data_IF_173886491248
#
_entry.id   IF_173886491248
#
_cell.length_a   1.000
_cell.length_b   1.000
_cell.length_c   1.000
_cell.angle_alpha   90.00
_cell.angle_beta   90.00
_cell.angle_gamma   90.00
#
_symmetry.space_group_name_H-M   'P 1'
#
loop_
_entity.id
_entity.type
_entity.pdbx_description
1 polymer ?
#
# COMPACT_ATOMS: atom_id res chain seq x y z
N UNK A 1 -5.05 -39.60 40.83
CA UNK A 1 -5.12 -37.88 40.91
C UNK A 1 -4.21 -37.68 40.40
N UNK A 2 -3.06 -37.73 40.35
CA UNK A 2 -1.58 -37.24 40.57
C UNK A 2 -1.44 -36.42 38.73
N UNK A 3 -2.00 -37.57 38.18
CA UNK A 3 -2.08 -36.99 36.39
C UNK A 3 -2.53 -35.21 35.80
N UNK A 4 -3.43 -35.26 36.98
CA UNK A 4 -4.26 -33.54 36.54
C UNK A 4 -3.18 -32.42 36.75
N UNK A 5 -2.05 -32.60 37.85
CA UNK A 5 -1.24 -31.62 38.16
C UNK A 5 -0.20 -31.20 37.44
N UNK A 6 0.42 -32.06 36.55
CA UNK A 6 1.01 -32.29 35.36
C UNK A 6 0.98 -31.47 34.22
N UNK A 7 -0.32 -31.67 33.61
CA UNK A 7 -0.82 -31.14 32.42
C UNK A 7 -1.20 -29.11 32.66
N UNK A 8 -1.43 -29.18 33.93
CA UNK A 8 -1.95 -27.78 34.41
C UNK A 8 -0.56 -26.93 34.25
N UNK A 9 0.84 -27.44 34.74
CA UNK A 9 1.79 -26.75 34.82
C UNK A 9 2.48 -26.72 33.48
N UNK A 10 2.64 -27.97 32.30
CA UNK A 10 2.69 -27.41 31.05
C UNK A 10 1.98 -26.94 30.35
N UNK A 11 0.71 -26.36 30.35
CA UNK A 11 0.01 -25.75 29.63
C UNK A 11 0.01 -24.04 30.42
N UNK A 12 0.41 -23.96 31.24
CA UNK A 12 1.14 -22.18 32.09
C UNK A 12 2.22 -22.48 31.40
N UNK A 13 3.17 -23.17 31.58
CA UNK A 13 4.34 -22.51 31.15
C UNK A 13 4.37 -22.15 29.39
N UNK A 14 3.78 -23.27 29.01
CA UNK A 14 3.60 -23.15 27.63
C UNK A 14 2.50 -21.88 27.15
N UNK A 15 2.12 -21.08 27.81
CA UNK A 15 1.08 -19.64 27.72
C UNK A 15 2.22 -18.87 27.95
N UNK A 16 3.40 -18.77 29.16
CA UNK A 16 4.16 -17.79 29.05
C UNK A 16 5.13 -17.50 28.16
N UNK A 17 5.59 -18.68 27.95
CA UNK A 17 6.54 -19.11 26.58
C UNK A 17 6.01 -18.11 25.62
N UNK A 18 4.67 -18.05 24.79
CA UNK A 18 3.86 -17.50 23.79
C UNK A 18 4.03 -16.28 23.69
N UNK A 19 3.90 -15.64 25.34
CA UNK A 19 3.74 -13.94 25.64
C UNK A 19 5.27 -13.69 25.60
N UNK A 20 6.54 -14.15 25.56
CA UNK A 20 7.48 -13.78 25.07
C UNK A 20 8.00 -13.78 24.37
N UNK A 21 7.29 -14.84 23.15
CA UNK A 21 7.91 -14.60 21.85
C UNK A 21 6.80 -13.54 21.07
N UNK A 22 5.67 -12.81 21.61
CA UNK A 22 5.64 -12.18 21.00
C UNK A 22 5.94 -10.64 21.57
N UNK A 23 6.45 -10.64 22.49
CA UNK A 23 7.37 -9.37 22.82
C UNK A 23 8.06 -8.93 21.79
N UNK A 24 9.05 -10.04 21.17
CA UNK A 24 10.16 -9.91 20.62
C UNK A 24 9.77 -8.99 19.39
N UNK A 25 8.54 -9.94 18.72
CA UNK A 25 8.23 -9.57 17.01
C UNK A 25 8.00 -7.84 16.86
N UNK A 26 7.54 -7.10 17.75
CA UNK A 26 7.40 -5.88 17.91
C UNK A 26 8.26 -4.69 17.88
N UNK A 27 9.52 -5.70 18.34
CA UNK A 27 10.82 -4.43 18.46
C UNK A 27 11.50 -4.19 16.97
N UNK A 28 11.35 -5.09 15.90
CA UNK A 28 12.00 -5.28 14.67
C UNK A 28 10.84 -4.25 13.78
N UNK A 29 10.18 -3.61 14.06
CA UNK A 29 9.18 -2.36 13.16
C UNK A 29 9.41 -0.96 13.57
N UNK A 30 10.38 -0.72 14.13
CA UNK A 30 11.44 0.67 14.43
C UNK A 30 12.46 0.85 13.36
N UNK A 31 12.70 -0.10 12.65
CA UNK A 31 13.76 0.25 11.72
C UNK A 31 13.31 0.77 10.04
N UNK A 32 12.48 1.26 9.45
CA UNK A 32 11.86 1.26 8.26
C UNK A 32 11.40 2.99 8.96
N UNK A 33 11.55 3.26 9.52
CA UNK A 33 11.77 5.48 9.32
C UNK A 33 12.94 6.17 8.80
N UNK A 34 14.06 5.38 8.65
CA UNK A 34 15.19 5.89 8.26
C UNK A 34 15.17 6.17 6.78
N UNK A 35 14.41 6.46 6.33
CA UNK A 35 13.61 6.84 4.24
C UNK A 35 14.59 7.92 4.62
N UNK A 36 16.10 7.74 3.75
CA UNK A 36 17.18 9.24 3.89
C UNK A 36 16.46 9.32 2.39
N UNK A 37 16.44 11.12 2.61
CA UNK A 37 16.04 12.00 1.44
C UNK A 37 14.92 11.96 1.31
N UNK A 38 14.37 12.43 2.35
CA UNK A 38 13.12 13.00 2.39
C UNK A 38 13.29 14.04 2.41
N UNK A 39 13.23 14.95 1.58
CA UNK A 39 12.71 16.14 1.15
C UNK A 39 11.20 16.26 1.52
N UNK A 40 10.86 17.68 1.71
CA UNK A 40 9.61 17.41 1.95
C UNK A 40 8.17 16.44 1.61
N UNK A 41 7.51 15.88 2.32
CA UNK A 41 6.94 14.79 1.72
C UNK A 41 5.82 15.06 0.63
N UNK A 42 5.93 16.14 0.20
CA UNK A 42 4.98 16.37 -1.24
C UNK A 42 6.09 16.35 -2.10
N UNK A 43 7.63 16.10 -2.51
CA UNK A 43 8.59 16.68 -3.59
C UNK A 43 9.02 15.20 -3.83
N UNK A 44 8.10 14.36 -4.46
CA UNK A 44 8.63 13.44 -4.97
C UNK A 44 8.78 13.34 -6.74
N UNK A 45 9.90 12.81 -6.66
CA UNK A 45 10.00 13.71 -8.70
C UNK A 45 10.31 12.71 -9.11
N UNK A 46 9.36 13.53 -10.54
CA UNK A 46 8.99 12.57 -11.55
C UNK A 46 10.09 11.79 -12.29
N UNK A 47 9.47 10.71 -13.37
CA UNK A 47 10.19 9.74 -13.33
C UNK A 47 10.93 10.92 -14.53
N UNK A 48 12.31 10.20 -15.12
CA UNK A 48 13.39 11.18 -16.55
C UNK A 48 12.29 11.10 -17.70
N UNK A 49 11.65 12.30 -17.85
CA UNK A 49 10.91 12.73 -19.52
C UNK A 49 9.64 12.99 -19.06
N UNK A 50 8.81 12.32 -17.59
CA UNK A 50 8.00 12.82 -17.40
C UNK A 50 7.91 14.35 -17.01
N UNK A 51 6.91 15.17 -16.88
CA UNK A 51 6.02 16.56 -16.37
C UNK A 51 4.79 16.50 -16.05
N UNK A 52 4.66 17.64 -15.23
CA UNK A 52 3.08 17.52 -14.59
C UNK A 52 2.24 17.76 -15.93
N UNK A 53 2.79 18.10 -17.27
CA UNK A 53 1.66 18.56 -18.09
C UNK A 53 1.65 17.32 -19.16
N UNK A 54 2.73 16.52 -18.85
CA UNK A 54 2.14 14.95 -19.76
C UNK A 54 1.93 14.52 -18.82
N UNK A 55 1.42 14.53 -17.81
CA UNK A 55 0.74 13.75 -16.58
C UNK A 55 -0.90 13.59 -16.73
N UNK A 56 -0.54 14.83 -17.14
CA UNK A 56 -2.17 15.92 -17.28
C UNK A 56 -2.46 15.22 -18.56
N UNK A 57 -1.65 15.50 -19.21
CA UNK A 57 -2.74 15.15 -21.07
C UNK A 57 -2.72 13.45 -20.92
N UNK A 58 -2.20 12.46 -20.75
CA UNK A 58 -2.25 10.87 -20.27
C UNK A 58 -3.33 10.75 -19.51
N UNK A 59 -3.83 11.79 -18.23
CA UNK A 59 -5.00 11.07 -17.70
C UNK A 59 -6.06 11.88 -18.21
N UNK A 60 -6.17 12.89 -18.85
CA UNK A 60 -7.35 13.27 -19.44
C UNK A 60 -7.69 12.07 -21.00
N UNK A 61 -6.56 12.04 -21.81
CA UNK A 61 -6.55 10.88 -22.66
C UNK A 61 -7.29 9.41 -21.97
N UNK A 62 -7.04 9.05 -21.02
CA UNK A 62 -7.90 7.93 -20.07
C UNK A 62 -9.14 8.55 -19.83
N UNK A 63 -9.29 9.39 -19.59
CA UNK A 63 -10.90 9.89 -18.57
C UNK A 63 -11.49 9.98 -20.63
N UNK A 64 -11.33 10.71 -21.38
CA UNK A 64 -11.76 10.43 -22.25
C UNK A 64 -12.00 9.22 -22.93
N UNK A 65 -11.85 8.05 -22.66
CA UNK A 65 -11.68 6.65 -22.87
C UNK A 65 -12.58 6.42 -22.05
N UNK A 66 -13.03 7.23 -21.06
CA UNK A 66 -14.33 6.68 -20.04
C UNK A 66 -13.47 5.84 -18.94
N UNK A 67 -11.99 5.81 -18.41
CA UNK A 67 -11.29 5.16 -17.16
C UNK A 67 -12.04 5.62 -16.20
N UNK A 68 -12.75 6.58 -15.42
CA UNK A 68 -13.03 6.66 -14.29
C UNK A 68 -14.19 6.17 -13.95
N UNK A 69 -15.15 5.89 -15.22
CA UNK A 69 -16.31 4.71 -15.06
C UNK A 69 -15.71 3.54 -14.42
N UNK A 70 -14.66 3.03 -14.93
CA UNK A 70 -13.98 1.93 -15.20
C UNK A 70 -13.58 1.70 -13.36
N UNK A 71 -12.51 2.59 -12.91
CA UNK A 71 -12.58 3.03 -11.83
C UNK A 71 -13.09 2.44 -10.50
N UNK A 72 -14.16 3.18 -10.69
CA UNK A 72 -15.36 2.95 -10.11
C UNK A 72 -16.29 1.62 -10.01
N UNK A 73 -16.15 0.86 -11.38
CA UNK A 73 -16.05 0.09 -11.06
C UNK A 73 -15.72 -1.07 -11.00
N UNK A 74 -14.19 -1.13 -10.61
CA UNK A 74 -13.28 -2.14 -10.05
C UNK A 74 -13.43 -1.69 -8.30
N UNK A 75 -13.91 -0.43 -7.82
CA UNK A 75 -13.84 -0.33 -6.13
C UNK A 75 -15.42 -0.80 -5.95
N UNK A 76 -16.17 -1.02 -6.65
CA UNK A 76 -17.18 -1.83 -6.44
C UNK A 76 -17.16 -3.39 -6.36
N UNK A 77 -15.67 -3.67 -6.58
CA UNK A 77 -15.95 -5.46 -6.91
C UNK A 77 -16.06 -5.59 -8.16
N UNK A 78 -16.30 -5.58 -9.05
CA UNK A 78 -16.74 -5.35 -10.85
C UNK A 78 -15.78 -6.33 -11.46
N UNK A 79 -15.53 -7.20 -12.10
CA UNK A 79 -14.43 -7.58 -12.76
C UNK A 79 -14.27 -6.94 -14.21
N UNK A 80 -13.12 -6.58 -14.52
CA UNK A 80 -12.90 -5.74 -15.70
C UNK A 80 -12.34 -6.16 -16.68
N UNK A 81 -12.49 -6.37 -17.70
CA UNK A 81 -11.51 -6.84 -19.04
C UNK A 81 -9.96 -6.68 -18.32
N UNK A 82 -9.28 -7.44 -19.36
CA UNK A 82 -7.76 -7.13 -19.11
C UNK A 82 -7.09 -6.17 -19.33
N UNK A 83 -7.41 -5.51 -20.23
CA UNK A 83 -7.44 -4.30 -21.21
C UNK A 83 -7.83 -3.11 -20.02
N UNK A 84 -9.44 -3.27 -19.90
CA UNK A 84 -9.69 -2.07 -18.84
C UNK A 84 -9.09 -1.73 -17.35
N UNK A 85 -8.90 -2.99 -16.94
CA UNK A 85 -7.74 -3.52 -15.68
C UNK A 85 -6.72 -2.56 -16.14
N UNK A 86 -5.54 -2.21 -17.13
CA UNK A 86 -4.76 -1.86 -17.31
C UNK A 86 -4.62 -0.67 -17.19
N UNK A 87 -5.63 -0.26 -18.19
CA UNK A 87 -6.13 1.69 -17.50
C UNK A 87 -6.52 1.60 -16.38
N UNK A 88 -6.87 1.32 -15.84
CA UNK A 88 -7.22 1.00 -14.51
C UNK A 88 -6.17 1.50 -13.13
N UNK A 89 -5.20 0.47 -13.93
CA UNK A 89 -3.82 0.70 -12.83
C UNK A 89 -2.91 1.36 -13.27
N UNK A 90 -2.97 2.39 -15.15
CA UNK A 90 -2.01 3.22 -15.60
C UNK A 90 -2.40 4.56 -14.89
N UNK A 91 -4.30 4.72 -14.86
CA UNK A 91 -4.76 5.84 -14.15
C UNK A 91 -4.79 6.10 -12.74
N UNK A 92 -4.35 4.79 -12.02
CA UNK A 92 -4.01 5.03 -10.48
C UNK A 92 -2.85 5.40 -10.47
N UNK A 93 -1.67 4.77 -10.87
CA UNK A 93 -0.16 5.01 -11.64
C UNK A 93 0.05 6.71 -11.46
N UNK A 94 -0.42 7.43 -12.82
CA UNK A 94 -0.69 8.07 -13.21
C UNK A 94 -1.03 9.84 -12.07
N UNK A 95 -2.09 9.23 -11.31
CA UNK A 95 -2.71 10.09 -10.66
C UNK A 95 -1.65 9.92 -9.24
N UNK A 96 -1.31 8.87 -8.32
CA UNK A 96 -0.52 9.16 -7.68
C UNK A 96 0.88 10.00 -7.65
N UNK A 97 1.16 9.54 -8.91
CA UNK A 97 2.61 10.59 -9.85
C UNK A 97 2.09 12.24 -9.82
N UNK A 98 1.05 12.53 -9.99
CA UNK A 98 0.63 13.90 -10.30
C UNK A 98 0.16 14.38 -8.96
N UNK A 99 -0.17 13.62 -7.83
CA UNK A 99 -0.34 14.16 -6.51
C UNK A 99 1.05 14.09 -5.55
N UNK A 100 1.70 13.15 -5.82
CA UNK A 100 3.56 13.26 -5.20
C UNK A 100 3.99 14.05 -5.49
N UNK A 101 3.80 14.36 -6.88
CA UNK A 101 5.42 15.42 -7.43
C UNK A 101 4.06 17.19 -6.99
N UNK A 102 3.42 17.44 -6.44
CA UNK A 102 2.58 18.30 -6.01
C UNK A 102 2.07 19.04 -7.40
N UNK A 103 1.73 18.35 -8.13
CA UNK A 103 1.46 19.04 -10.11
C UNK A 103 0.11 19.85 -9.96
N UNK A 104 -0.79 19.64 -8.58
CA UNK A 104 -1.99 20.19 -8.31
C UNK A 104 -1.62 21.59 -7.89
N UNK A 105 -0.47 22.16 -7.09
CA UNK A 105 -0.63 23.54 -6.49
C UNK A 105 0.30 24.28 -7.29
#
# INVERSE_FOLDING_TARGET
>A
MERKKGISVARTLLRTLRFLAVAAAVATLAGCADGEGFGDPGAASLAPGQSCGSIRQELDSLDRKGTQAKVEAASSGKKLATKDKSDVDRYNSLLNQYLGARCHV
#
